data_IF_209707527554
#
_entry.id   IF_209707527554
#
_cell.length_a   1.000
_cell.length_b   1.000
_cell.length_c   1.000
_cell.angle_alpha   90.00
_cell.angle_beta   90.00
_cell.angle_gamma   90.00
#
_symmetry.space_group_name_H-M   'P 1'
#
loop_
_entity.id
_entity.type
_entity.pdbx_description
1 polymer ?
#
# COMPACT_ATOMS: atom_id res chain seq x y z
N UNK A 1 -9.00 -6.49 -3.67
CA UNK A 1 -8.88 -6.71 -2.36
C UNK A 1 -8.12 -7.28 -1.44
N UNK A 2 -7.19 -7.20 -0.78
CA UNK A 2 -6.38 -7.62 0.08
C UNK A 2 -7.10 -7.43 1.69
N UNK A 3 -6.89 -8.39 2.54
CA UNK A 3 -7.53 -8.81 4.07
C UNK A 3 -6.67 -6.91 4.62
N UNK A 4 -6.27 -6.26 4.19
CA UNK A 4 -5.27 -4.65 4.51
C UNK A 4 -6.68 -4.21 3.98
N UNK A 5 -6.93 -3.73 2.81
CA UNK A 5 -8.27 -3.42 2.27
C UNK A 5 -9.54 -3.78 2.85
N UNK A 6 -9.63 -4.06 3.73
CA UNK A 6 -11.19 -4.59 4.52
C UNK A 6 -10.75 -4.37 6.02
N UNK A 7 -9.35 -4.20 6.41
CA UNK A 7 -9.16 -3.64 7.75
C UNK A 7 -9.87 -1.96 7.85
N UNK A 8 -8.54 -1.47 6.24
CA UNK A 8 -8.71 0.49 6.48
C UNK A 8 -10.47 0.32 5.81
N UNK A 9 -11.37 -0.14 5.50
CA UNK A 9 -12.51 0.34 4.80
C UNK A 9 -13.68 0.20 6.35
N UNK A 10 -13.67 -0.85 6.90
CA UNK A 10 -14.19 -1.50 7.96
C UNK A 10 -13.93 -0.15 9.17
N UNK A 11 -12.52 0.20 9.46
CA UNK A 11 -12.16 0.76 10.46
C UNK A 11 -12.50 1.94 10.03
N UNK A 12 -12.71 2.54 8.92
CA UNK A 12 -13.19 4.01 8.40
C UNK A 12 -14.50 4.10 8.92
N UNK A 13 -15.50 3.12 8.26
CA UNK A 13 -16.49 3.22 8.28
C UNK A 13 -17.51 3.02 9.92
N UNK A 14 -16.31 2.47 10.82
CA UNK A 14 -16.66 2.09 12.52
C UNK A 14 -16.68 3.83 12.73
N UNK A 15 -15.41 4.33 12.12
CA UNK A 15 -15.24 6.02 12.71
C UNK A 15 -16.35 6.71 12.43
N UNK A 16 -16.40 7.06 11.15
CA UNK A 16 -17.98 7.58 10.91
C UNK A 16 -19.25 7.68 11.61
N UNK A 17 -18.96 6.25 11.56
CA UNK A 17 -20.51 6.01 12.79
C UNK A 17 -20.48 6.14 13.87
N UNK A 18 -19.05 6.09 14.50
CA UNK A 18 -18.71 6.30 16.04
C UNK A 18 -19.03 8.28 16.45
N UNK A 19 -18.18 8.89 15.30
CA UNK A 19 -18.08 10.64 14.88
C UNK A 19 -20.23 11.16 14.65
N UNK A 20 -20.77 10.28 14.27
CA UNK A 20 -22.26 10.57 14.06
C UNK A 20 -22.99 10.37 15.58
N UNK A 21 -22.59 9.20 15.75
CA UNK A 21 -23.36 8.68 17.17
C UNK A 21 -22.83 10.08 18.43
N UNK A 22 -21.62 10.26 18.61
CA UNK A 22 -20.72 11.45 19.21
C UNK A 22 -21.33 12.57 18.88
N UNK A 23 -21.71 13.16 17.57
CA UNK A 23 -22.59 14.33 17.23
C UNK A 23 -24.13 14.40 18.03
N UNK A 24 -24.50 13.56 18.29
CA UNK A 24 -25.91 13.02 18.34
C UNK A 24 -25.95 13.66 19.91
N UNK A 25 -24.76 12.72 20.87
CA UNK A 25 -24.97 12.56 21.75
C UNK A 25 -23.96 14.42 22.89
N UNK A 26 -23.60 14.68 21.82
CA UNK A 26 -23.25 16.19 22.04
C UNK A 26 -24.44 16.98 21.92
N UNK A 27 -25.11 17.14 21.08
CA UNK A 27 -27.00 17.73 21.21
C UNK A 27 -26.99 17.71 22.54
N UNK A 28 -27.26 16.12 22.90
CA UNK A 28 -27.96 16.18 23.85
C UNK A 28 -27.69 16.69 25.20
N UNK A 29 -26.04 16.43 25.13
CA UNK A 29 -25.09 17.66 25.94
C UNK A 29 -26.15 18.77 26.58
N UNK A 30 -25.54 19.58 25.14
CA UNK A 30 -25.76 20.95 25.03
C UNK A 30 -27.47 21.15 25.98
N UNK A 31 -28.31 20.24 25.16
CA UNK A 31 -29.78 20.48 25.52
C UNK A 31 -29.75 20.27 26.99
N UNK A 32 -29.21 19.21 27.77
CA UNK A 32 -29.44 18.73 29.46
C UNK A 32 -28.45 20.11 29.61
N UNK A 33 -27.43 21.14 29.69
CA UNK A 33 -27.00 21.91 29.93
C UNK A 33 -27.65 22.73 30.00
N UNK A 34 -28.71 23.38 28.87
CA UNK A 34 -29.80 24.72 28.82
C UNK A 34 -30.92 23.98 29.63
N UNK A 35 -31.18 22.69 29.98
CA UNK A 35 -32.19 22.46 30.96
C UNK A 35 -31.70 22.82 32.38
N UNK A 36 -30.73 22.39 32.62
CA UNK A 36 -29.84 22.54 33.84
C UNK A 36 -29.62 23.70 34.34
N UNK A 37 -29.43 24.69 33.47
CA UNK A 37 -29.88 26.22 33.23
C UNK A 37 -30.82 26.75 34.11
N UNK A 38 -31.98 26.15 33.30
CA UNK A 38 -33.36 26.64 33.71
C UNK A 38 -34.03 26.25 34.59
N UNK A 39 -33.95 24.91 35.05
CA UNK A 39 -34.37 24.58 36.50
C UNK A 39 -32.92 25.41 38.06
N UNK A 40 -32.20 26.26 37.34
CA UNK A 40 -31.25 26.59 38.32
C UNK A 40 -31.72 27.94 38.83
N UNK A 41 -32.00 28.40 37.64
CA UNK A 41 -32.87 29.93 37.91
C UNK A 41 -34.47 29.77 38.52
N UNK A 42 -35.16 29.01 38.79
CA UNK A 42 -35.84 28.32 39.43
C UNK A 42 -36.20 29.00 40.84
N UNK A 43 -36.13 29.90 41.48
CA UNK A 43 -36.32 30.05 42.63
C UNK A 43 -37.73 29.35 43.61
N UNK A 44 -37.86 28.72 44.87
CA UNK A 44 -39.09 28.59 45.41
C UNK A 44 -38.73 28.65 46.75
N UNK A 45 -39.63 29.20 47.49
CA UNK A 45 -39.97 29.17 49.18
C UNK A 45 -40.18 27.79 49.31
N UNK A 46 -40.82 26.95 48.75
CA UNK A 46 -41.47 25.75 49.68
C UNK A 46 -40.27 24.52 49.49
N UNK A 47 -40.31 24.38 50.60
CA UNK A 47 -39.42 23.17 51.41
C UNK A 47 -39.78 21.31 50.39
N UNK A 48 -41.03 20.97 50.20
CA UNK A 48 -40.75 20.15 49.49
C UNK A 48 -40.89 20.54 47.52
N UNK A 49 -40.88 21.43 47.13
CA UNK A 49 -40.80 22.29 45.83
C UNK A 49 -38.89 21.92 45.79
N UNK A 50 -38.58 22.50 46.64
CA UNK A 50 -37.09 22.93 46.75
C UNK A 50 -36.24 21.16 46.91
N UNK A 51 -36.91 20.51 47.28
CA UNK A 51 -35.95 19.39 47.32
C UNK A 51 -35.96 18.16 46.37
N UNK A 52 -37.28 19.00 45.42
CA UNK A 52 -37.64 18.21 43.92
C UNK A 52 -36.55 18.44 43.50
N UNK A 53 -36.70 19.85 43.39
CA UNK A 53 -35.77 20.52 41.97
C UNK A 53 -34.18 20.05 42.77
N UNK A 54 -33.58 20.17 43.81
CA UNK A 54 -32.56 19.42 44.14
C UNK A 54 -31.86 17.78 43.39
N UNK A 55 -32.73 17.24 43.66
CA UNK A 55 -32.90 16.27 42.78
C UNK A 55 -32.86 15.85 41.66
N UNK A 56 -33.67 16.78 40.58
CA UNK A 56 -33.60 16.71 39.52
C UNK A 56 -32.54 17.67 38.95
N UNK A 57 -32.14 18.45 39.44
CA UNK A 57 -30.66 18.81 39.42
C UNK A 57 -29.14 17.60 39.72
N UNK A 58 -29.46 17.08 40.48
CA UNK A 58 -28.22 16.07 40.85
C UNK A 58 -28.18 14.95 39.73
N UNK A 59 -29.29 14.68 39.67
CA UNK A 59 -29.62 13.62 38.12
C UNK A 59 -28.96 14.02 37.09
N UNK A 60 -29.42 15.55 36.75
CA UNK A 60 -29.24 16.02 35.38
C UNK A 60 -28.10 16.06 35.71
N UNK A 61 -27.32 16.60 36.30
CA UNK A 61 -25.42 16.80 36.51
C UNK A 61 -24.88 15.19 36.25
N UNK A 62 -25.32 14.08 36.92
CA UNK A 62 -25.29 13.08 36.55
C UNK A 62 -25.23 12.81 35.16
N UNK A 63 -26.20 12.75 35.09
CA UNK A 63 -26.96 12.08 33.17
C UNK A 63 -25.26 12.74 32.19
N UNK A 64 -25.39 14.24 32.77
CA UNK A 64 -24.63 15.30 32.09
C UNK A 64 -23.27 14.44 31.94
N UNK A 65 -22.68 14.68 32.89
CA UNK A 65 -21.36 13.64 33.47
C UNK A 65 -21.43 12.61 32.64
N UNK A 66 -21.72 11.50 32.98
CA UNK A 66 -22.09 10.36 31.89
C UNK A 66 -22.32 10.73 30.21
N UNK A 67 -22.47 11.35 30.03
CA UNK A 67 -22.94 11.73 28.19
C UNK A 67 -21.27 12.46 28.17
N UNK A 68 -21.00 13.06 28.89
CA UNK A 68 -19.46 13.66 28.25
C UNK A 68 -18.79 12.79 28.73
N UNK A 69 -18.49 11.26 29.34
CA UNK A 69 -17.84 10.16 29.21
C UNK A 69 -18.03 9.71 27.95
N UNK A 70 -19.23 9.41 27.67
CA UNK A 70 -19.70 8.71 26.06
C UNK A 70 -19.60 9.07 25.14
N UNK A 71 -18.99 10.63 24.85
CA UNK A 71 -18.72 11.68 23.80
C UNK A 71 -17.20 11.05 24.06
N UNK A 72 -16.43 11.51 24.92
CA UNK A 72 -14.97 11.02 25.17
C UNK A 72 -14.66 9.97 24.56
N UNK A 73 -15.49 8.87 25.49
CA UNK A 73 -15.27 7.65 24.53
C UNK A 73 -15.04 7.27 23.03
N UNK A 74 -16.88 7.39 22.36
CA UNK A 74 -16.29 7.60 20.71
C UNK A 74 -15.59 8.13 20.13
N UNK A 75 -15.43 9.61 20.64
CA UNK A 75 -14.07 10.53 19.81
C UNK A 75 -12.49 9.65 20.23
N UNK A 76 -12.60 9.14 21.37
CA UNK A 76 -11.24 8.44 21.67
C UNK A 76 -11.31 7.09 20.41
N UNK A 77 -12.36 6.50 20.33
CA UNK A 77 -12.06 5.00 19.84
C UNK A 77 -12.67 5.57 18.27
N UNK A 78 -12.84 6.47 18.22
CA UNK A 78 -13.07 7.55 16.63
C UNK A 78 -11.81 7.15 16.24
N UNK A 79 -10.67 7.77 16.61
CA UNK A 79 -9.46 8.22 16.84
C UNK A 79 -8.64 7.36 16.24
N UNK A 80 -8.68 6.43 17.14
CA UNK A 80 -8.13 4.79 17.35
C UNK A 80 -8.59 4.63 16.26
N UNK A 81 -9.55 4.09 15.29
CA UNK A 81 -9.55 3.48 14.00
C UNK A 81 -9.13 4.39 12.89
N UNK A 82 -9.55 5.57 12.69
CA UNK A 82 -8.74 6.41 11.91
C UNK A 82 -7.20 5.99 11.92
N UNK A 83 -6.69 6.29 12.83
CA UNK A 83 -5.34 5.89 12.77
C UNK A 83 -4.87 4.51 12.42
N UNK A 84 -5.68 3.51 12.88
CA UNK A 84 -5.58 2.09 12.21
C UNK A 84 -5.70 1.94 10.95
N UNK A 85 -6.37 3.00 10.13
CA UNK A 85 -6.82 3.21 8.65
C UNK A 85 -5.81 3.60 7.92
N UNK A 86 -5.57 5.19 8.80
CA UNK A 86 -4.62 5.38 8.23
C UNK A 86 -3.21 4.65 7.95
N UNK A 87 -3.02 3.93 9.00
CA UNK A 87 -1.52 3.00 8.76
C UNK A 87 -1.79 1.64 8.34
N UNK A 88 -2.72 1.80 7.89
CA UNK A 88 -2.78 0.71 6.56
C UNK A 88 -2.58 0.93 5.66
N UNK A 89 -3.07 1.74 5.26
CA UNK A 89 -3.12 2.77 3.86
C UNK A 89 -1.92 2.79 3.54
N UNK A 90 -1.04 4.11 4.54
CA UNK A 90 0.30 4.43 4.45
C UNK A 90 1.36 2.83 4.57
N UNK A 91 1.07 1.80 4.99
CA UNK A 91 2.16 0.54 5.11
C UNK A 91 1.25 -0.09 3.67
N UNK A 92 0.20 -0.16 3.12
CA UNK A 92 0.42 -0.56 1.64
C UNK A 92 0.92 0.26 0.72
N UNK A 93 0.91 2.01 0.86
CA UNK A 93 1.56 2.91 0.01
C UNK A 93 3.37 2.76 -0.09
N UNK A 94 3.70 2.24 1.10
CA UNK A 94 5.00 1.66 1.24
C UNK A 94 5.57 0.18 1.21
N UNK A 95 4.57 -0.80 1.08
CA UNK A 95 5.15 -1.93 0.47
C UNK A 95 4.67 -2.38 -0.79
N UNK A 96 5.72 -3.47 -1.39
CA UNK A 96 5.21 -3.89 -2.43
C UNK A 96 4.05 -5.17 -2.24
N UNK A 97 2.74 -4.80 -3.03
CA UNK A 97 1.63 -5.76 -3.66
C UNK A 97 2.62 -7.31 -3.69
N UNK A 98 1.76 -8.08 -3.49
CA UNK A 98 2.18 -10.00 -3.65
C UNK A 98 2.17 -9.91 -5.28
N UNK A 99 1.93 -8.85 -6.05
CA UNK A 99 1.56 -9.06 -7.68
C UNK A 99 2.95 -8.26 -8.07
N UNK A 100 3.06 -7.38 -7.56
CA UNK A 100 4.10 -6.51 -7.91
C UNK A 100 5.86 -7.26 -7.07
N UNK A 101 5.67 -7.92 -6.21
CA UNK A 101 7.17 -8.52 -5.89
C UNK A 101 6.98 -10.31 -6.52
N UNK A 102 6.12 -10.56 -6.50
CA UNK A 102 5.87 -11.89 -7.94
C UNK A 102 6.57 -11.40 -9.16
N UNK A 103 5.90 -10.20 -9.51
CA UNK A 103 6.95 -9.93 -11.06
C UNK A 103 8.00 -9.55 -10.78
N UNK A 104 8.78 -9.14 -9.66
CA UNK A 104 10.19 -8.60 -9.47
C UNK A 104 10.64 -9.74 -9.56
N UNK A 105 10.20 -10.49 -8.84
CA UNK A 105 11.43 -12.07 -8.39
C UNK A 105 11.10 -13.00 -10.18
N UNK A 106 10.26 -12.49 -10.95
CA UNK A 106 10.25 -13.24 -12.28
C UNK A 106 11.49 -12.14 -12.58
N UNK A 107 11.78 -11.48 -13.15
CA UNK A 107 12.24 -9.71 -13.76
C UNK A 107 13.58 -10.29 -13.23
N UNK A 108 13.63 -10.82 -12.01
CA UNK A 108 14.92 -11.08 -11.53
C UNK A 108 15.86 -12.12 -12.28
N UNK A 109 14.70 -13.26 -12.11
CA UNK A 109 14.91 -14.86 -12.52
C UNK A 109 15.21 -14.65 -14.72
N UNK A 110 14.53 -13.74 -14.62
CA UNK A 110 14.73 -13.63 -16.28
C UNK A 110 16.01 -12.69 -16.74
N UNK A 111 16.25 -11.97 -16.07
CA UNK A 111 17.72 -11.24 -16.52
C UNK A 111 18.98 -11.92 -15.85
N UNK A 112 18.73 -12.67 -14.69
CA UNK A 112 19.91 -13.77 -14.19
C UNK A 112 19.93 -14.72 -15.16
N UNK A 113 18.67 -15.50 -15.49
CA UNK A 113 18.83 -16.50 -16.99
C UNK A 113 19.55 -16.12 -18.25
N UNK A 114 19.15 -15.18 -18.35
CA UNK A 114 19.50 -14.14 -19.97
C UNK A 114 21.03 -13.80 -19.54
N UNK A 115 21.92 -12.90 -18.54
CA UNK A 115 23.37 -12.75 -17.75
C UNK A 115 24.12 -14.33 -18.22
N UNK A 116 23.62 -15.30 -17.82
CA UNK A 116 23.71 -17.04 -17.57
C UNK A 116 24.05 -17.61 -18.68
N UNK A 117 22.67 -16.92 -20.11
CA UNK A 117 22.98 -17.35 -21.10
C UNK A 117 24.01 -16.84 -22.27
N UNK A 118 24.43 -15.97 -22.07
CA UNK A 118 25.00 -15.24 -22.48
C UNK A 118 26.64 -15.04 -21.92
N UNK A 119 26.84 -15.59 -20.60
CA UNK A 119 28.23 -16.07 -20.00
C UNK A 119 28.33 -17.33 -21.00
N UNK A 120 27.47 -18.38 -20.89
CA UNK A 120 27.69 -19.58 -21.35
C UNK A 120 28.15 -19.72 -22.80
N UNK A 121 27.57 -18.72 -23.39
CA UNK A 121 27.85 -18.46 -24.66
C UNK A 121 29.62 -18.36 -24.98
N UNK A 122 29.76 -17.10 -24.48
CA UNK A 122 31.19 -16.77 -24.49
C UNK A 122 32.22 -17.70 -24.00
N UNK A 123 31.61 -18.47 -22.66
CA UNK A 123 32.74 -19.70 -21.97
C UNK A 123 32.39 -20.91 -22.74
N UNK A 124 31.67 -21.34 -23.30
CA UNK A 124 31.90 -22.83 -23.58
C UNK A 124 31.66 -22.67 -25.27
N UNK A 125 31.98 -21.63 -26.13
CA UNK A 125 31.41 -21.85 -27.45
C UNK A 125 30.15 -22.34 -28.43
N UNK A 126 29.53 -22.15 -27.13
CA UNK A 126 28.13 -23.02 -27.89
C UNK A 126 27.82 -22.82 -28.81
N UNK A 127 26.69 -23.74 -29.52
CA UNK A 127 26.07 -23.85 -30.56
C UNK A 127 24.94 -22.22 -30.56
N UNK A 128 25.32 -21.20 -31.64
CA UNK A 128 24.84 -20.46 -31.61
C UNK A 128 23.23 -20.55 -32.03
N UNK A 129 23.02 -21.67 -32.77
CA UNK A 129 21.34 -21.79 -32.85
C UNK A 129 20.48 -22.19 -31.60
N UNK A 130 21.12 -22.55 -30.56
CA UNK A 130 21.26 -22.99 -29.22
C UNK A 130 20.66 -21.72 -28.24
N UNK A 131 21.55 -20.81 -28.14
CA UNK A 131 21.76 -19.51 -27.89
C UNK A 131 20.31 -18.60 -28.31
N UNK A 132 19.96 -18.38 -29.37
CA UNK A 132 19.00 -18.11 -30.40
C UNK A 132 18.13 -18.37 -29.78
N UNK A 133 17.75 -19.89 -29.57
CA UNK A 133 16.71 -20.29 -29.19
C UNK A 133 16.35 -20.05 -28.10
N UNK A 134 17.34 -20.05 -27.00
CA UNK A 134 16.68 -19.84 -25.71
C UNK A 134 16.47 -17.96 -25.41
N UNK A 135 17.48 -17.48 -26.09
CA UNK A 135 17.31 -15.93 -25.87
C UNK A 135 15.83 -15.59 -26.61
N UNK A 136 15.81 -16.05 -27.43
CA UNK A 136 13.94 -16.10 -28.14
C UNK A 136 12.74 -16.18 -27.08
N UNK A 137 13.05 -17.48 -26.17
CA UNK A 137 12.58 -18.23 -25.76
C UNK A 137 12.24 -16.93 -24.13
N UNK A 138 13.59 -16.07 -23.59
CA UNK A 138 14.02 -15.45 -22.67
C UNK A 138 13.07 -13.80 -23.41
N UNK A 139 13.19 -13.69 -24.33
CA UNK A 139 12.55 -12.59 -25.24
C UNK A 139 11.28 -12.20 -25.35
N UNK A 140 10.89 -13.29 -25.45
CA UNK A 140 9.39 -13.33 -25.35
C UNK A 140 8.44 -13.26 -23.71
N UNK A 141 9.37 -14.07 -22.98
CA UNK A 141 8.63 -13.97 -21.41
C UNK A 141 9.14 -12.22 -20.96
N UNK A 142 10.01 -11.57 -21.31
CA UNK A 142 10.13 -10.20 -21.10
C UNK A 142 9.59 -9.31 -22.03
N UNK A 143 9.20 -9.53 -22.86
CA UNK A 143 8.43 -8.65 -24.25
C UNK A 143 6.63 -8.42 -23.29
N UNK A 144 6.97 -9.78 -23.27
CA UNK A 144 4.89 -9.93 -22.20
C UNK A 144 5.18 -9.09 -21.06
N UNK A 145 5.97 -8.35 -20.25
CA UNK A 145 5.71 -7.55 -19.23
C UNK A 145 4.62 -6.37 -19.55
N UNK A 146 3.86 -6.72 -19.01
CA UNK A 146 2.73 -5.98 -18.96
C UNK A 146 2.36 -5.29 -17.82
N UNK A 147 2.62 -5.72 -16.99
CA UNK A 147 2.29 -5.15 -15.17
C UNK A 147 1.96 -3.71 -15.11
N UNK A 148 1.65 -3.98 -14.37
CA UNK A 148 1.38 -1.88 -13.93
C UNK A 148 1.96 -2.18 -12.55
N UNK A 149 2.45 -1.72 -11.83
CA UNK A 149 3.05 -1.56 -10.59
C UNK A 149 1.35 -1.14 -9.75
N UNK A 150 1.20 -1.97 -8.55
CA UNK A 150 -0.12 -1.63 -7.90
C UNK A 150 -0.28 0.29 -7.15
N UNK A 151 -1.81 0.13 -8.02
CA UNK A 151 -1.95 1.25 -7.91
C UNK A 151 -2.04 1.82 -5.79
N UNK A 152 -2.14 1.38 -5.32
CA UNK A 152 -2.08 1.61 -3.77
C UNK A 152 -0.23 1.82 -3.21
N UNK A 153 1.02 1.53 -3.96
CA UNK A 153 2.17 2.20 -3.59
C UNK A 153 2.31 3.89 -3.97
N UNK A 154 3.05 4.50 -3.23
CA UNK A 154 2.94 5.76 -3.21
C UNK A 154 3.44 5.89 -4.83
N UNK A 155 3.45 7.17 -5.53
CA UNK A 155 3.42 8.09 -7.49
C UNK A 155 4.66 7.31 -6.87
N UNK A 156 5.95 7.87 -6.67
CA UNK A 156 7.45 7.48 -6.84
C UNK A 156 7.65 6.38 -6.80
N UNK A 157 7.43 5.40 -5.68
CA UNK A 157 7.37 4.01 -6.05
C UNK A 157 6.96 3.37 -6.67
N UNK A 158 5.55 3.69 -7.68
CA UNK A 158 4.89 3.44 -8.92
C UNK A 158 5.59 3.59 -10.29
N UNK A 159 6.07 5.01 -10.46
CA UNK A 159 6.75 5.40 -11.29
C UNK A 159 8.21 4.68 -11.17
N UNK A 160 8.14 4.36 -10.29
CA UNK A 160 9.59 3.59 -10.16
C UNK A 160 9.52 2.30 -11.15
N UNK A 161 9.00 1.73 -10.30
CA UNK A 161 8.16 -0.14 -10.70
C UNK A 161 7.59 -0.16 -11.91
N UNK A 162 6.98 1.09 -12.50
CA UNK A 162 6.54 0.98 -13.93
C UNK A 162 7.77 1.50 -14.77
N UNK A 163 9.15 1.74 -14.39
CA UNK A 163 9.58 2.44 -15.51
C UNK A 163 11.09 1.31 -15.51
N UNK A 164 10.82 0.61 -14.34
CA UNK A 164 11.40 -0.91 -14.74
C UNK A 164 10.88 -2.08 -15.04
N UNK A 165 9.28 -2.03 -15.47
CA UNK A 165 9.02 -3.14 -15.90
C UNK A 165 8.86 -2.68 -17.71
N UNK A 166 8.44 -1.22 -17.85
CA UNK A 166 8.80 -0.47 -18.96
C UNK A 166 10.06 -1.61 -19.49
N UNK A 167 11.22 -1.13 -19.23
CA UNK A 167 12.42 -1.31 -19.94
C UNK A 167 12.78 -2.92 -19.89
N UNK A 168 12.00 -3.76 -19.09
CA UNK A 168 12.19 -5.50 -19.27
C UNK A 168 11.49 -5.41 -20.78
N UNK A 169 9.79 -4.91 -20.93
CA UNK A 169 9.31 -5.56 -22.10
C UNK A 169 10.14 -4.64 -23.33
N UNK A 170 10.89 -3.38 -23.15
CA UNK A 170 11.33 -2.61 -24.21
C UNK A 170 13.21 -3.95 -24.67
N UNK A 171 13.86 -4.46 -23.28
CA UNK A 171 14.53 -4.98 -23.73
C UNK A 171 13.94 -6.24 -24.64
N UNK A 172 13.25 -6.83 -24.29
CA UNK A 172 12.74 -7.86 -24.62
C UNK A 172 12.47 -8.07 -26.22
N UNK A 173 11.67 -6.75 -26.48
CA UNK A 173 11.60 -6.61 -27.55
C UNK A 173 12.77 -6.14 -28.44
N UNK A 174 13.53 -5.81 -28.51
CA UNK A 174 15.34 -5.39 -28.79
C UNK A 174 15.70 -6.65 -28.93
N UNK A 175 15.48 -7.59 -27.83
CA UNK A 175 16.30 -8.96 -28.24
C UNK A 175 15.42 -9.50 -28.85
N UNK A 176 13.72 -9.76 -29.21
CA UNK A 176 13.39 -10.35 -29.99
C UNK A 176 13.17 -10.43 -31.66
N UNK A 177 13.72 -8.99 -31.48
CA UNK A 177 13.68 -8.60 -33.34
C UNK A 177 15.34 -8.84 -34.11
N UNK A 178 16.53 -8.40 -32.39
CA UNK A 178 17.28 -8.84 -33.20
C UNK A 178 18.29 -10.33 -33.32
N UNK A 179 17.27 -11.21 -32.41
CA UNK A 179 17.22 -12.19 -32.13
C UNK A 179 18.48 -13.30 -32.91
N UNK A 180 18.60 -13.16 -34.60
CA UNK A 180 19.66 -13.80 -35.12
C UNK A 180 20.39 -13.21 -35.13
N UNK A 181 20.89 -11.95 -34.83
CA UNK A 181 21.82 -11.25 -35.15
C UNK A 181 22.76 -11.43 -33.90
N UNK A 182 21.82 -11.72 -32.24
CA UNK A 182 22.75 -12.29 -31.52
C UNK A 182 23.94 -12.91 -31.71
N UNK A 183 23.44 -13.80 -32.24
CA UNK A 183 24.33 -14.81 -32.35
C UNK A 183 25.23 -14.70 -33.06
N UNK A 184 25.29 -14.16 -34.31
CA UNK A 184 26.15 -14.21 -35.26
C UNK A 184 27.55 -12.96 -35.11
N UNK A 185 26.73 -11.59 -34.41
CA UNK A 185 27.62 -10.30 -34.20
C UNK A 185 27.78 -10.10 -32.69
N UNK A 186 29.19 -10.24 -32.46
CA UNK A 186 29.75 -9.49 -31.34
C UNK A 186 29.17 -8.46 -30.49
N UNK A 187 29.63 -7.69 -31.56
CA UNK A 187 28.89 -5.98 -31.58
C UNK A 187 27.59 -6.08 -30.65
N UNK A 188 26.40 -6.91 -31.57
CA UNK A 188 25.00 -6.77 -31.37
C UNK A 188 25.21 -7.60 -29.74
N UNK A 189 25.63 -8.47 -29.30
CA UNK A 189 25.74 -9.20 -28.21
C UNK A 189 26.65 -8.22 -26.66
N UNK A 190 27.57 -7.12 -27.37
CA UNK A 190 27.56 -6.14 -26.62
C UNK A 190 27.00 -4.89 -26.09
N UNK A 191 26.18 -4.46 -26.94
CA UNK A 191 25.43 -3.35 -27.45
C UNK A 191 23.89 -4.27 -26.11
N UNK A 192 23.77 -5.47 -26.39
CA UNK A 192 22.62 -6.17 -25.33
C UNK A 192 23.41 -6.17 -23.96
N UNK A 193 24.16 -6.63 -23.49
CA UNK A 193 24.80 -6.50 -22.33
C UNK A 193 25.14 -5.65 -21.80
N UNK A 194 25.31 -3.62 -22.23
CA UNK A 194 24.92 -2.20 -21.76
C UNK A 194 23.75 -2.16 -21.51
N UNK A 195 22.63 -3.01 -22.27
CA UNK A 195 21.43 -2.78 -22.48
C UNK A 195 20.74 -3.44 -20.88
N UNK A 196 20.93 -5.31 -20.73
CA UNK A 196 20.59 -5.58 -19.67
C UNK A 196 21.55 -4.89 -18.39
N UNK A 197 22.14 -4.58 -18.38
CA UNK A 197 22.85 -3.54 -17.10
C UNK A 197 22.42 -2.51 -16.81
N UNK A 198 21.66 -1.55 -17.52
CA UNK A 198 20.72 -0.70 -17.43
C UNK A 198 19.54 -1.05 -16.78
N UNK A 199 19.04 -2.32 -17.26
CA UNK A 199 17.91 -2.86 -16.51
C UNK A 199 18.00 -3.09 -15.23
N UNK A 200 19.25 -3.65 -15.30
CA UNK A 200 19.71 -4.38 -13.46
C UNK A 200 19.86 -3.00 -13.17
N UNK A 201 20.82 -1.75 -13.26
CA UNK A 201 20.72 -0.55 -12.59
C UNK A 201 18.94 -0.08 -11.95
N UNK A 202 18.21 -0.35 -13.18
CA UNK A 202 16.53 -0.14 -12.45
C UNK A 202 15.81 -1.41 -11.85
N UNK A 203 16.37 -2.47 -11.48
CA UNK A 203 15.83 -3.18 -11.54
C UNK A 203 16.34 -3.08 -9.76
N UNK A 204 17.84 -2.59 -9.40
CA UNK A 204 18.76 -2.09 -7.91
C UNK A 204 18.12 -1.30 -7.77
N UNK A 205 17.54 -0.17 -8.23
CA UNK A 205 16.99 0.79 -7.98
C UNK A 205 15.53 0.52 -6.94
N UNK A 206 14.59 -0.46 -7.79
CA UNK A 206 13.57 -1.18 -7.05
C UNK A 206 13.64 -1.61 -5.60
N UNK A 207 14.97 -2.75 -5.67
CA UNK A 207 15.46 -3.67 -4.71
C UNK A 207 15.68 -2.66 -3.32
N UNK A 208 16.32 -1.64 -3.65
CA UNK A 208 16.73 -0.97 -2.56
C UNK A 208 15.83 -0.17 -1.93
N UNK A 209 14.76 0.69 -2.72
CA UNK A 209 13.73 1.35 -2.24
C UNK A 209 12.85 0.57 -1.40
N UNK A 210 12.41 -0.69 -1.79
CA UNK A 210 11.65 -1.52 -0.76
C UNK A 210 12.54 -2.42 0.00
N UNK A 211 13.41 -2.10 0.12
CA UNK A 211 14.49 -2.90 0.70
C UNK A 211 14.43 -4.65 0.24
N UNK A 212 14.31 -4.88 -0.50
CA UNK A 212 14.31 -6.41 -1.12
C UNK A 212 15.63 -6.90 -0.96
N UNK A 213 15.62 -8.25 0.21
CA UNK A 213 17.63 -8.78 -0.04
C UNK A 213 17.28 -9.98 -1.18
N UNK A 214 18.74 -9.33 -2.50
CA UNK A 214 18.60 -10.60 -2.99
C UNK A 214 18.28 -11.78 -2.36
N UNK A 215 18.95 -12.34 -1.40
CA UNK A 215 19.05 -13.63 -1.08
C UNK A 215 17.33 -14.14 -0.69
N UNK A 216 16.65 -13.10 -0.13
CA UNK A 216 15.05 -13.61 -0.30
C UNK A 216 14.61 -13.65 -2.19
N UNK A 217 15.10 -13.25 -3.12
CA UNK A 217 14.71 -13.45 -4.12
C UNK A 217 15.19 -14.98 -4.64
N UNK A 218 16.50 -15.59 -4.59
CA UNK A 218 17.12 -16.17 -4.52
C UNK A 218 16.47 -17.65 -4.44
N UNK A 219 15.36 -17.45 -3.29
CA UNK A 219 15.72 -18.63 -2.28
C UNK A 219 13.76 -19.08 -2.65
N UNK A 220 13.25 -18.67 -3.88
CA UNK A 220 11.75 -19.16 -4.20
C UNK A 220 11.78 -19.70 -5.57
#
# INVERSE_FOLDING_TARGET
MTILDWIAIISLSVAILLLFFMLINLVIFFRMGAELKRITKIRTKNKKKRRRLNRKKKDLRKKKQKRMITVASFLFISVLCIMASAYTVYYQSTNLGKDDQNNIVMGYYYLSELEQQISNFEEEKSDGTKLSENLGTISMRLSAFTSKADYRINNDGQLLINRYYTSMKELGKVMFAEQQQLADSPEKLAELKLDVAKVREKEQKVLDTFKISKKSLEQK
#
